data_IF_806836520003
#
_entry.id   IF_806836520003
#
_cell.length_a   1.000
_cell.length_b   1.000
_cell.length_c   1.000
_cell.angle_alpha   90.00
_cell.angle_beta   90.00
_cell.angle_gamma   90.00
#
_symmetry.space_group_name_H-M   'P 1'
#
loop_
_entity.id
_entity.type
_entity.pdbx_description
1 polymer ?
#
# COMPACT_ATOMS: atom_id res chain seq x y z
N UNK A 1 -24.44 -6.34 -9.19
CA UNK A 1 -22.97 -6.26 -10.03
C UNK A 1 -22.32 -7.51 -9.51
N UNK A 2 -21.02 -8.05 -10.15
CA UNK A 2 -20.28 -8.92 -9.86
C UNK A 2 -19.33 -8.57 -8.96
N UNK A 3 -18.98 -8.37 -8.20
CA UNK A 3 -17.98 -8.31 -6.88
C UNK A 3 -16.49 -8.08 -7.52
N UNK A 4 -16.02 -7.76 -8.02
CA UNK A 4 -14.53 -8.06 -8.59
C UNK A 4 -13.49 -8.75 -7.45
N UNK A 5 -13.71 -8.57 -6.18
CA UNK A 5 -12.79 -8.45 -5.48
C UNK A 5 -13.03 -8.97 -3.92
N UNK A 6 -12.67 -9.41 -3.03
CA UNK A 6 -12.50 -10.04 -1.68
C UNK A 6 -11.66 -9.22 -0.83
N UNK A 7 -12.19 -8.36 -0.08
CA UNK A 7 -11.06 -7.93 1.03
C UNK A 7 -10.36 -8.70 1.43
N UNK A 8 -8.75 -8.06 1.63
CA UNK A 8 -8.20 -8.86 2.43
C UNK A 8 -8.00 -8.85 3.84
N UNK A 9 -7.79 -9.40 5.07
CA UNK A 9 -8.32 -9.60 6.23
C UNK A 9 -9.30 -8.98 6.50
N UNK A 10 -10.30 -8.52 6.19
CA UNK A 10 -11.75 -8.43 5.94
C UNK A 10 -12.54 -8.18 7.61
N UNK A 11 -11.85 -9.44 8.14
CA UNK A 11 -12.64 -9.74 9.85
C UNK A 11 -11.67 -8.77 10.79
N UNK A 12 -10.34 -8.72 10.41
CA UNK A 12 -9.16 -8.20 11.21
C UNK A 12 -9.38 -6.73 10.93
N UNK A 13 -9.90 -6.08 10.04
CA UNK A 13 -9.99 -5.08 9.86
C UNK A 13 -11.78 -4.27 10.56
N UNK A 14 -12.86 -5.45 10.61
CA UNK A 14 -13.83 -4.76 11.06
C UNK A 14 -13.49 -5.03 12.48
N UNK A 15 -12.75 -6.29 13.12
CA UNK A 15 -12.55 -6.24 14.83
C UNK A 15 -11.53 -5.53 15.34
N UNK A 16 -10.39 -4.72 14.31
CA UNK A 16 -9.67 -3.37 14.54
C UNK A 16 -10.42 -1.96 14.64
N UNK A 17 -11.22 -1.95 14.27
CA UNK A 17 -11.78 -0.67 13.98
C UNK A 17 -13.99 -0.84 14.76
N UNK A 18 -14.10 -2.21 15.48
CA UNK A 18 -15.19 -2.20 16.41
C UNK A 18 -15.52 -1.41 17.00
N UNK A 19 -14.97 -0.35 17.93
CA UNK A 19 -15.51 0.59 18.75
C UNK A 19 -15.62 1.51 18.76
N UNK A 20 -15.68 1.96 16.90
CA UNK A 20 -15.80 3.05 16.34
C UNK A 20 -17.26 3.52 16.39
N UNK A 21 -17.62 4.42 17.09
CA UNK A 21 -19.28 4.72 17.02
C UNK A 21 -19.66 5.74 16.22
N UNK A 22 -18.77 7.02 16.57
CA UNK A 22 -18.64 8.26 15.26
C UNK A 22 -17.53 9.14 15.00
N UNK A 23 -17.60 10.36 13.86
CA UNK A 23 -16.47 10.44 13.84
C UNK A 23 -16.24 10.17 12.10
N UNK A 24 -15.20 10.52 12.28
CA UNK A 24 -14.49 10.54 10.18
C UNK A 24 -13.78 9.01 10.50
N UNK A 25 -13.59 8.00 9.44
CA UNK A 25 -13.07 7.42 9.07
C UNK A 25 -12.51 7.44 7.59
N UNK A 26 -10.88 7.58 7.61
CA UNK A 26 -10.21 7.82 5.99
C UNK A 26 -9.84 6.02 5.82
N UNK A 27 -10.50 5.97 4.81
CA UNK A 27 -10.07 5.10 3.77
C UNK A 27 -9.23 5.48 2.46
N UNK A 28 -7.56 5.27 2.77
CA UNK A 28 -6.83 5.52 2.24
C UNK A 28 -6.65 5.13 0.68
N UNK A 29 -7.16 3.90 0.41
CA UNK A 29 -7.46 2.84 -0.44
C UNK A 29 -8.33 2.37 -0.90
N UNK A 30 -8.98 3.15 -1.37
CA UNK A 30 -10.72 2.43 -1.83
C UNK A 30 -10.80 1.60 -2.07
N UNK A 31 -9.96 1.39 -3.80
CA UNK A 31 -9.86 0.30 -4.62
C UNK A 31 -11.88 -0.02 -4.93
N UNK A 32 -12.16 -1.15 -4.79
CA UNK A 32 -13.76 -1.92 -4.76
C UNK A 32 -14.74 -1.47 -3.92
N UNK A 33 -13.95 -1.00 -2.62
CA UNK A 33 -14.73 -0.13 -1.48
C UNK A 33 -15.62 -1.39 -0.28
N UNK A 34 -14.89 -2.79 -0.30
CA UNK A 34 -15.29 -3.69 0.13
C UNK A 34 -15.02 -3.54 1.84
N UNK A 35 -14.05 -2.93 2.23
CA UNK A 35 -13.55 -2.78 3.54
C UNK A 35 -14.53 -1.22 4.37
N UNK A 36 -14.88 -0.48 3.54
CA UNK A 36 -15.39 0.62 3.57
C UNK A 36 -16.73 0.40 3.43
N UNK A 37 -17.31 -0.22 3.06
CA UNK A 37 -18.84 -0.90 2.56
C UNK A 37 -18.80 -1.95 3.96
N UNK A 38 -18.14 -2.52 4.44
CA UNK A 38 -18.62 -3.56 5.55
C UNK A 38 -18.78 -2.57 7.15
N UNK A 39 -17.84 -1.62 6.76
CA UNK A 39 -17.49 -0.33 8.28
C UNK A 39 -18.86 0.53 8.19
N UNK A 40 -19.10 0.54 7.00
CA UNK A 40 -20.25 1.64 7.17
C UNK A 40 -21.52 0.73 7.52
N UNK A 41 -21.88 -0.48 7.06
CA UNK A 41 -22.68 -1.21 7.23
C UNK A 41 -22.70 -1.60 9.07
N UNK A 42 -21.52 -1.92 9.50
CA UNK A 42 -21.45 -1.74 10.92
C UNK A 42 -21.95 -0.72 11.54
N UNK A 43 -20.73 0.22 11.52
CA UNK A 43 -20.95 1.92 12.12
C UNK A 43 -21.90 2.83 11.82
N UNK A 44 -23.18 2.85 11.81
CA UNK A 44 -24.49 3.81 11.31
C UNK A 44 -24.18 5.17 11.50
N UNK A 45 -23.29 5.62 12.18
CA UNK A 45 -23.02 6.95 13.05
C UNK A 45 -21.50 7.23 11.88
N UNK A 46 -20.74 6.75 11.47
CA UNK A 46 -19.25 6.82 10.57
C UNK A 46 -19.43 7.30 9.59
N UNK A 47 -19.07 8.57 9.18
CA UNK A 47 -18.87 9.29 8.01
C UNK A 47 -17.30 8.74 7.46
N UNK A 48 -17.29 8.50 5.98
CA UNK A 48 -16.41 8.13 5.53
C UNK A 48 -15.60 9.19 4.54
N UNK A 49 -14.18 9.25 4.55
CA UNK A 49 -13.56 9.58 3.71
C UNK A 49 -12.80 8.65 2.76
N UNK A 50 -13.28 8.51 1.53
CA UNK A 50 -12.86 7.66 0.66
C UNK A 50 -11.71 8.01 -0.43
N UNK A 51 -10.44 7.57 -0.46
CA UNK A 51 -9.48 7.88 -1.12
C UNK A 51 -8.92 6.95 -2.69
N UNK A 52 -8.73 7.32 -3.37
CA UNK A 52 -7.95 6.40 -4.62
C UNK A 52 -7.73 7.10 -5.67
N UNK A 53 -6.36 6.65 -5.97
CA UNK A 53 -5.76 7.29 -7.10
C UNK A 53 -6.44 6.81 -8.47
N UNK A 54 -7.06 5.60 -8.47
CA UNK A 54 -7.56 4.67 -9.66
C UNK A 54 -8.90 5.26 -10.03
N UNK A 55 -9.37 6.09 -11.10
CA UNK A 55 -10.19 6.59 -11.08
C UNK A 55 -11.80 5.09 -11.75
N UNK A 56 -11.16 4.52 -12.42
CA UNK A 56 -11.67 3.19 -12.81
C UNK A 56 -12.36 2.68 -10.88
N UNK A 57 -11.85 2.34 -10.38
CA UNK A 57 -11.78 1.88 -9.15
C UNK A 57 -12.75 2.92 -7.97
N UNK A 58 -13.00 4.30 -8.40
CA UNK A 58 -13.32 4.87 -7.49
C UNK A 58 -14.69 5.17 -8.17
N UNK A 59 -14.96 5.03 -9.79
CA UNK A 59 -16.35 5.44 -10.34
C UNK A 59 -16.87 4.01 -10.02
N UNK A 60 -16.33 2.87 -9.41
CA UNK A 60 -17.23 1.86 -9.06
C UNK A 60 -17.81 1.64 -7.36
N UNK A 61 -16.39 2.50 -6.75
CA UNK A 61 -16.92 2.36 -5.62
C UNK A 61 -17.80 3.02 -4.98
N UNK A 62 -18.56 4.44 -6.02
CA UNK A 62 -19.33 5.61 -5.90
C UNK A 62 -20.80 4.55 -6.15
N UNK A 63 -20.69 3.56 -6.94
CA UNK A 63 -22.07 2.93 -7.57
C UNK A 63 -22.28 2.03 -6.17
N UNK A 64 -21.25 1.44 -6.03
CA UNK A 64 -21.12 0.34 -4.36
C UNK A 64 -21.90 0.93 -3.37
N UNK A 65 -21.34 2.12 -2.89
CA UNK A 65 -21.46 2.77 -1.55
C UNK A 65 -22.62 3.62 -1.78
N UNK A 66 -23.45 3.68 -2.79
CA UNK A 66 -24.72 4.38 -3.13
C UNK A 66 -25.62 4.83 -1.72
N UNK A 67 -25.73 3.63 -1.57
CA UNK A 67 -26.45 3.76 0.09
C UNK A 67 -26.14 4.21 1.38
N UNK A 68 -24.39 4.85 0.92
CA UNK A 68 -24.01 5.47 1.95
C UNK A 68 -23.68 6.91 1.75
N UNK A 69 -24.00 7.01 0.32
CA UNK A 69 -23.83 8.68 -0.12
C UNK A 69 -23.64 9.78 0.86
N UNK A 70 -24.72 9.79 1.45
CA UNK A 70 -24.99 10.84 2.46
C UNK A 70 -23.93 11.25 3.75
N UNK A 71 -23.33 10.08 3.96
CA UNK A 71 -21.60 10.01 4.61
C UNK A 71 -20.45 9.65 4.21
N UNK A 72 -20.57 9.96 3.26
CA UNK A 72 -19.20 9.28 2.11
C UNK A 72 -19.03 10.59 1.25
N UNK A 73 -17.60 10.64 1.58
CA UNK A 73 -16.73 11.81 0.78
C UNK A 73 -16.08 10.78 -0.42
N UNK A 74 -15.84 11.36 -1.51
CA UNK A 74 -15.06 10.59 -2.38
C UNK A 74 -13.76 11.60 -2.84
N UNK A 75 -12.63 11.48 -3.23
CA UNK A 75 -11.50 11.83 -2.89
C UNK A 75 -10.12 10.87 -4.43
N UNK A 76 -10.52 11.53 -5.85
CA UNK A 76 -9.68 10.76 -6.48
C UNK A 76 -8.21 11.37 -6.56
N UNK A 77 -7.42 10.80 -5.72
CA UNK A 77 -5.93 11.31 -5.12
C UNK A 77 -4.97 10.02 -4.82
N UNK A 78 -3.73 10.50 -4.88
CA UNK A 78 -2.80 9.69 -3.75
C UNK A 78 -2.75 10.05 -2.54
N UNK A 79 -3.12 8.59 -1.90
CA UNK A 79 -3.16 8.69 -0.52
C UNK A 79 -1.99 9.56 0.29
N UNK A 80 -0.80 9.43 -0.20
CA UNK A 80 0.21 10.26 0.36
C UNK A 80 0.04 12.06 0.28
N UNK A 81 -0.76 12.44 -0.37
CA UNK A 81 -1.70 13.90 -0.60
C UNK A 81 -3.01 14.05 0.06
N UNK A 82 -3.89 12.93 0.75
CA UNK A 82 -5.24 13.16 1.29
C UNK A 82 -5.29 13.90 2.46
N UNK A 83 -4.60 13.63 3.18
CA UNK A 83 -4.39 14.87 4.33
C UNK A 83 -4.06 15.71 4.34
N UNK A 84 -3.76 16.61 3.07
CA UNK A 84 -3.64 18.16 2.93
C UNK A 84 -4.68 18.44 2.28
N UNK A 85 -5.70 17.48 1.67
CA UNK A 85 -6.82 17.67 1.44
C UNK A 85 -8.37 17.87 2.70
N UNK A 86 -8.18 17.38 3.57
CA UNK A 86 -9.11 17.17 4.32
C UNK A 86 -8.88 17.99 5.35
N UNK A 87 -10.22 18.74 5.71
CA UNK A 87 -10.19 20.05 6.73
C UNK A 87 -9.62 19.51 8.17
N UNK A 88 -9.54 20.57 8.82
CA UNK A 88 -8.70 20.50 10.52
C UNK A 88 -9.95 19.65 10.94
N UNK A 89 -11.00 20.64 11.12
CA UNK A 89 -12.05 20.16 11.65
C UNK A 89 -12.41 18.32 11.49
N UNK A 90 -11.90 17.74 10.44
CA UNK A 90 -12.39 16.41 9.93
C UNK A 90 -11.36 15.98 10.44
N UNK A 91 -9.93 16.44 10.65
CA UNK A 91 -8.47 15.61 10.62
C UNK A 91 -8.70 15.69 12.41
N UNK A 92 -9.38 16.83 12.77
CA UNK A 92 -9.03 16.45 14.75
C UNK A 92 -10.40 15.72 14.89
N UNK A 93 -11.34 14.87 14.13
CA UNK A 93 -12.30 14.01 14.64
C UNK A 93 -12.34 12.43 13.98
N UNK A 94 -11.27 12.31 13.02
CA UNK A 94 -10.53 11.12 12.64
C UNK A 94 -9.98 10.24 13.63
N UNK A 95 -11.15 9.11 13.41
CA UNK A 95 -11.31 7.95 14.70
C UNK A 95 -10.69 6.80 13.98
N UNK A 96 -10.70 6.65 12.54
CA UNK A 96 -9.46 5.37 11.81
C UNK A 96 -9.14 5.83 10.47
N UNK A 97 -8.41 5.09 10.38
CA UNK A 97 -7.41 4.72 9.31
C UNK A 97 -7.32 3.71 8.78
N UNK A 98 -7.62 3.60 7.26
CA UNK A 98 -7.54 2.27 6.91
C UNK A 98 -6.31 2.51 5.63
N UNK A 99 -5.14 1.90 5.28
CA UNK A 99 -4.42 1.77 3.97
C UNK A 99 -3.76 0.58 3.43
N UNK A 100 -4.82 -0.06 3.06
CA UNK A 100 -4.52 -1.20 2.20
C UNK A 100 -3.81 -1.15 1.01
N UNK A 101 -2.08 -0.86 1.20
CA UNK A 101 -1.81 -0.78 0.40
C UNK A 101 -1.11 -1.71 -0.47
N UNK A 102 -0.98 -1.68 -2.24
CA UNK A 102 -1.15 -2.52 -3.18
C UNK A 102 -1.73 -2.27 -4.57
N UNK A 103 -1.28 -3.82 -5.18
CA UNK A 103 -2.64 -3.38 -6.42
C UNK A 103 -3.89 -4.36 -6.11
N UNK A 104 -5.19 -3.94 -6.84
CA UNK A 104 -6.11 -4.75 -6.59
C UNK A 104 -5.97 -5.90 -7.70
N UNK A 105 -6.97 -6.84 -6.83
CA UNK A 105 -7.12 -8.20 -7.67
C UNK A 105 -7.66 -7.64 -9.52
N UNK A 106 -8.63 -6.96 -9.10
CA UNK A 106 -9.00 -6.11 -10.92
C UNK A 106 -7.84 -5.39 -11.50
N UNK A 107 -6.78 -5.05 -11.24
CA UNK A 107 -5.62 -4.56 -11.65
C UNK A 107 -4.94 -5.78 -12.36
N UNK A 108 -4.31 -6.43 -11.37
CA UNK A 108 -3.82 -7.86 -11.72
C UNK A 108 -4.69 -8.98 -12.67
N UNK A 109 -5.91 -8.74 -12.84
CA UNK A 109 -7.22 -9.78 -13.65
C UNK A 109 -7.17 -8.86 -15.23
N UNK A 110 -6.89 -7.47 -15.15
CA UNK A 110 -7.10 -6.78 -16.53
C UNK A 110 -5.83 -6.81 -17.26
N UNK A 111 -5.96 -7.13 -18.45
CA UNK A 111 -4.59 -7.44 -18.75
C UNK A 111 -3.96 -6.03 -19.71
N UNK A 112 -5.12 -5.20 -20.04
CA UNK A 112 -4.86 -4.16 -20.02
C UNK A 112 -3.68 -2.90 -19.13
N UNK A 113 -4.10 -3.62 -17.92
CA UNK A 113 -2.96 -2.75 -17.08
C UNK A 113 -1.43 -2.77 -16.56
N UNK A 114 -1.09 -4.22 -17.52
CA UNK A 114 0.29 -4.83 -17.60
C UNK A 114 0.44 -5.69 -16.24
N UNK A 115 0.08 -5.43 -15.14
CA UNK A 115 0.83 -6.59 -13.67
C UNK A 115 0.53 -7.36 -13.89
N UNK A 116 -0.10 -7.99 -14.76
CA UNK A 116 0.20 -9.68 -14.89
C UNK A 116 1.17 -9.94 -15.64
N UNK A 117 1.83 -11.61 -15.37
CA UNK A 117 3.42 -11.48 -15.76
C UNK A 117 2.70 -12.06 -17.66
N UNK A 118 1.60 -12.41 -17.58
CA UNK A 118 1.31 -12.81 -19.40
C UNK A 118 0.52 -11.87 -19.87
N UNK A 119 0.44 -10.51 -19.36
CA UNK A 119 0.08 -9.26 -19.91
C UNK A 119 0.92 -8.89 -21.20
N UNK A 120 -0.72 -8.60 -22.38
CA UNK A 120 0.20 -8.13 -23.27
C UNK A 120 0.36 -6.84 -23.68
N UNK A 121 0.30 -6.20 -22.03
CA UNK A 121 0.83 -4.51 -22.07
C UNK A 121 1.75 -4.70 -21.02
N UNK A 122 2.60 -3.52 -21.05
CA UNK A 122 3.43 -3.49 -20.05
C UNK A 122 3.38 -1.80 -19.47
N UNK A 123 2.13 -1.82 -18.82
CA UNK A 123 1.73 -0.44 -18.31
C UNK A 123 2.06 -0.25 -16.94
N UNK A 124 1.36 -1.35 -15.72
CA UNK A 124 1.93 -1.22 -14.32
C UNK A 124 1.56 0.40 -13.89
N UNK A 125 0.65 1.03 -14.40
CA UNK A 125 0.44 2.59 -13.59
C UNK A 125 -0.91 1.92 -13.30
N UNK A 126 -1.00 2.57 -11.98
CA UNK A 126 -2.22 2.67 -10.89
C UNK A 126 -3.01 3.74 -11.42
N UNK A 127 -1.98 4.93 -11.27
CA UNK A 127 -2.73 6.22 -12.07
C UNK A 127 -2.47 6.41 -13.32
N UNK A 128 -3.71 6.02 -14.23
CA UNK A 128 -3.28 6.10 -15.98
C UNK A 128 -3.06 7.36 -16.50
N UNK A 129 -3.38 8.12 -15.84
CA UNK A 129 -3.03 9.66 -16.33
C UNK A 129 -1.44 10.24 -16.23
N UNK A 130 -0.54 9.08 -15.28
CA UNK A 130 1.34 9.40 -14.91
C UNK A 130 1.70 9.36 -15.90
N UNK A 131 2.83 9.82 -16.14
CA UNK A 131 3.49 10.15 -17.75
C UNK A 131 4.65 8.58 -17.81
N UNK A 132 4.83 7.82 -16.65
CA UNK A 132 5.97 7.07 -16.70
C UNK A 132 4.95 6.02 -16.54
N UNK A 133 5.09 4.78 -17.45
CA UNK A 133 4.70 3.34 -17.49
C UNK A 133 5.93 2.28 -17.23
N UNK A 134 5.65 1.45 -16.69
CA UNK A 134 6.79 0.20 -16.66
C UNK A 134 7.19 -0.01 -18.41
N UNK A 135 6.53 0.42 -19.50
CA UNK A 135 6.63 0.17 -21.00
C UNK A 135 8.33 1.65 -21.14
N UNK A 136 8.08 2.70 -20.42
CA UNK A 136 9.29 3.77 -20.62
C UNK A 136 10.29 3.54 -19.41
N UNK A 137 9.97 2.41 -18.30
CA UNK A 137 10.96 2.04 -17.35
C UNK A 137 11.78 0.93 -18.50
N UNK A 138 11.23 -0.10 -18.75
CA UNK A 138 11.90 -0.87 -19.40
C UNK A 138 12.82 -0.44 -20.86
N UNK A 139 12.26 0.24 -21.63
CA UNK A 139 12.57 0.40 -22.73
C UNK A 139 13.65 1.87 -22.89
N UNK A 140 13.59 2.51 -21.48
CA UNK A 140 14.37 4.11 -22.23
C UNK A 140 15.26 3.96 -20.52
N UNK A 141 15.53 3.58 -19.39
CA UNK A 141 16.12 3.49 -18.30
C UNK A 141 17.59 2.96 -18.68
N UNK A 142 18.27 3.63 -18.24
CA UNK A 142 20.20 2.85 -18.24
C UNK A 142 20.39 1.67 -17.47
N UNK A 143 20.80 0.67 -18.03
CA UNK A 143 21.40 -0.72 -17.51
C UNK A 143 21.25 -0.51 -15.57
N UNK A 144 22.48 0.70 -15.71
CA UNK A 144 22.88 0.67 -14.02
C UNK A 144 21.26 0.81 -13.75
N UNK A 145 20.63 1.77 -13.97
CA UNK A 145 18.71 2.34 -13.48
C UNK A 145 18.14 1.25 -13.28
N UNK A 146 17.91 0.28 -14.06
CA UNK A 146 17.30 -1.23 -14.03
C UNK A 146 18.37 -1.49 -12.78
N UNK A 147 19.46 -2.39 -12.71
CA UNK A 147 20.07 -2.63 -12.00
C UNK A 147 19.91 -2.17 -10.40
N UNK A 148 19.98 -1.25 -10.50
CA UNK A 148 19.24 -0.45 -9.11
C UNK A 148 18.04 -0.82 -8.55
N UNK A 149 17.08 -0.28 -9.39
CA UNK A 149 15.58 -0.48 -9.23
C UNK A 149 15.34 -2.04 -8.91
N UNK A 150 15.89 -3.04 -9.59
CA UNK A 150 15.85 -4.27 -9.01
C UNK A 150 16.88 -4.89 -7.76
N UNK A 151 17.92 -4.27 -7.66
CA UNK A 151 18.21 -4.15 -6.44
C UNK A 151 17.61 -4.10 -5.23
N UNK A 152 17.24 -3.04 -5.73
CA UNK A 152 16.62 -1.89 -4.12
C UNK A 152 14.91 -2.82 -3.84
N UNK A 153 14.26 -2.81 -4.97
CA UNK A 153 13.10 -3.00 -4.85
C UNK A 153 12.38 -4.20 -5.05
N UNK A 154 13.24 -5.24 -5.89
CA UNK A 154 13.62 -6.21 -6.25
C UNK A 154 14.45 -7.81 -4.83
N UNK A 155 15.57 -6.64 -3.99
CA UNK A 155 16.68 -7.36 -2.86
C UNK A 155 17.08 -8.81 -4.08
N UNK A 156 17.43 -8.37 -5.32
CA UNK A 156 18.11 -9.05 -6.57
C UNK A 156 19.31 -9.34 -6.54
N UNK A 157 20.38 -9.89 -5.82
CA UNK A 157 21.65 -10.07 -6.24
C UNK A 157 22.14 -10.24 -7.80
N UNK A 158 21.34 -10.40 -8.24
CA UNK A 158 21.69 -10.73 -9.60
C UNK A 158 20.72 -9.45 -10.62
N UNK A 159 20.75 -8.53 -10.14
CA UNK A 159 19.65 -7.29 -11.23
C UNK A 159 20.48 -7.26 -11.89
N UNK A 160 21.92 -6.93 -11.93
CA UNK A 160 22.84 -6.74 -12.62
C UNK A 160 23.09 -7.18 -14.11
N UNK A 161 22.91 -8.02 -13.90
CA UNK A 161 22.24 -9.52 -15.22
C UNK A 161 21.16 -9.62 -15.80
N UNK A 162 20.24 -9.37 -14.99
CA UNK A 162 19.03 -8.99 -15.33
C UNK A 162 18.76 -7.92 -16.29
N UNK A 163 19.43 -6.87 -15.64
CA UNK A 163 19.17 -5.29 -16.57
C UNK A 163 19.76 -5.52 -17.77
N UNK A 164 21.21 -5.96 -18.02
CA UNK A 164 22.05 -6.09 -18.60
C UNK A 164 21.57 -7.17 -20.20
N UNK A 165 20.31 -8.05 -19.75
CA UNK A 165 19.57 -9.08 -20.44
C UNK A 165 18.66 -7.80 -21.28
N UNK A 166 18.67 -7.17 -20.34
CA UNK A 166 17.03 -6.23 -20.81
C UNK A 166 17.55 -5.38 -21.64
N UNK A 167 18.23 -4.96 -21.53
CA UNK A 167 19.24 -3.69 -22.69
C UNK A 167 19.74 -4.49 -23.83
N UNK A 168 20.21 -5.89 -23.64
CA UNK A 168 20.68 -6.37 -24.95
C UNK A 168 19.02 -6.83 -25.87
N UNK A 169 18.54 -7.32 -25.39
CA UNK A 169 16.90 -7.70 -26.00
C UNK A 169 16.02 -6.27 -26.24
N UNK A 170 16.18 -5.43 -25.81
CA UNK A 170 15.41 -4.08 -26.24
C UNK A 170 15.86 -3.55 -27.14
N UNK A 171 17.81 -3.67 -27.84
CA UNK A 171 18.24 -3.43 -28.75
C UNK A 171 17.75 -3.82 -30.50
N UNK A 172 17.87 -5.03 -29.95
CA UNK A 172 17.04 -5.61 -31.39
C UNK A 172 15.61 -5.17 -31.25
N UNK A 173 14.45 -5.11 -30.38
CA UNK A 173 13.11 -4.60 -30.78
C UNK A 173 12.57 -3.97 -29.32
N UNK A 174 12.10 -2.97 -29.14
CA UNK A 174 11.43 -2.43 -27.99
C UNK A 174 10.95 -3.55 -26.95
N UNK A 175 10.54 -3.91 -25.91
CA UNK A 175 9.89 -4.68 -25.26
C UNK A 175 8.72 -4.10 -24.91
N UNK A 176 7.63 -4.70 -25.51
CA UNK A 176 5.98 -3.99 -25.49
C UNK A 176 5.17 -4.60 -24.35
N UNK A 177 5.39 -5.90 -24.05
CA UNK A 177 4.31 -6.58 -23.19
C UNK A 177 5.34 -7.35 -21.92
N UNK A 178 3.95 -7.66 -21.03
CA UNK A 178 4.88 -8.13 -19.74
C UNK A 178 5.74 -9.43 -20.16
N UNK A 179 4.49 -10.12 -21.19
CA UNK A 179 4.50 -11.89 -21.44
C UNK A 179 5.88 -11.61 -21.93
N UNK A 180 6.92 -10.67 -23.34
CA UNK A 180 7.99 -10.30 -23.62
C UNK A 180 8.90 -10.19 -22.36
N UNK A 181 8.60 -9.58 -21.55
CA UNK A 181 9.87 -9.11 -20.10
C UNK A 181 9.74 -10.24 -19.65
N UNK A 182 8.76 -11.01 -19.32
CA UNK A 182 8.97 -12.32 -18.06
C UNK A 182 9.89 -13.86 -19.27
N UNK A 183 9.54 -13.70 -20.38
CA UNK A 183 10.06 -14.69 -21.44
C UNK A 183 11.69 -14.42 -21.24
N UNK A 184 12.31 -13.10 -21.62
CA UNK A 184 13.29 -12.72 -21.27
C UNK A 184 13.93 -12.88 -19.87
N UNK A 185 13.20 -12.77 -18.91
CA UNK A 185 13.31 -12.78 -17.64
C UNK A 185 13.98 -14.33 -17.32
N UNK A 186 13.13 -15.04 -17.48
CA UNK A 186 12.67 -16.61 -17.41
C UNK A 186 12.23 -16.92 -16.00
N UNK A 187 11.63 -18.51 -15.78
CA UNK A 187 11.11 -18.48 -14.59
C UNK A 187 12.01 -19.23 -13.63
N UNK A 188 13.35 -18.75 -13.58
CA UNK A 188 13.98 -19.11 -12.67
C UNK A 188 13.61 -18.53 -10.94
N UNK A 189 14.08 -19.51 -10.00
CA UNK A 189 13.88 -18.79 -8.65
C UNK A 189 14.84 -17.99 -8.22
N UNK A 190 15.07 -17.56 -7.33
CA UNK A 190 16.21 -16.44 -6.00
C UNK A 190 16.42 -18.08 -5.34
N UNK A 191 17.67 -18.27 -4.70
CA UNK A 191 18.15 -19.43 -3.56
C UNK A 191 17.23 -18.93 -2.61
N UNK A 192 16.58 -19.41 -1.63
CA UNK A 192 15.64 -19.75 -0.97
C UNK A 192 14.66 -18.73 -0.70
N UNK A 193 14.23 -18.40 -1.83
CA UNK A 193 12.70 -17.73 -1.97
C UNK A 193 11.83 -18.46 -2.77
N UNK A 194 10.83 -18.59 -2.54
CA UNK A 194 9.28 -19.43 -2.90
C UNK A 194 8.74 -18.59 -3.94
N UNK A 195 9.13 -17.20 -4.46
CA UNK A 195 8.47 -16.53 -5.39
C UNK A 195 10.03 -16.36 -6.39
N UNK A 196 9.50 -16.49 -7.96
CA UNK A 196 10.22 -16.13 -8.95
C UNK A 196 10.93 -14.93 -8.98
N UNK A 197 11.99 -15.47 -9.72
CA UNK A 197 12.62 -14.05 -9.93
C UNK A 197 11.84 -12.67 -11.14
N UNK A 198 11.25 -13.40 -11.53
CA UNK A 198 10.31 -12.63 -12.44
C UNK A 198 9.53 -11.78 -11.81
N UNK A 199 8.59 -12.55 -10.81
CA UNK A 199 8.00 -11.55 -9.75
C UNK A 199 8.43 -10.52 -8.96
N UNK A 200 9.83 -10.76 -8.75
CA UNK A 200 10.46 -9.88 -8.24
C UNK A 200 10.60 -8.69 -8.66
N UNK A 201 11.08 -9.11 -9.90
CA UNK A 201 11.63 -7.75 -11.26
C UNK A 201 9.98 -6.91 -11.48
N UNK A 202 9.17 -7.57 -11.67
CA UNK A 202 7.72 -6.99 -12.02
C UNK A 202 7.28 -5.85 -10.77
N UNK A 203 7.35 -6.76 -9.33
CA UNK A 203 7.81 -6.40 -8.18
C UNK A 203 8.07 -5.02 -7.98
N UNK A 204 9.85 -5.05 -8.77
CA UNK A 204 10.57 -3.94 -8.47
C UNK A 204 10.08 -2.38 -9.43
N UNK A 205 9.74 -2.93 -10.67
CA UNK A 205 9.29 -2.03 -12.04
C UNK A 205 7.77 -1.41 -11.35
N UNK A 206 6.67 -2.50 -10.40
CA UNK A 206 5.76 -1.75 -10.21
C UNK A 206 5.88 -0.64 -9.17
N UNK A 207 7.04 -0.48 -8.21
CA UNK A 207 7.30 0.46 -6.98
C UNK A 207 7.90 1.61 -7.88
N UNK A 208 8.66 1.22 -8.86
CA UNK A 208 9.02 2.27 -8.97
C UNK A 208 8.37 3.05 -10.24
N UNK A 209 7.43 2.57 -10.79
CA UNK A 209 6.32 3.03 -11.65
C UNK A 209 5.07 3.72 -11.02
N UNK A 210 4.95 3.84 -9.61
CA UNK A 210 4.00 4.01 -8.47
C UNK A 210 4.83 4.61 -7.83
N UNK A 211 5.81 4.96 -7.56
CA UNK A 211 7.00 5.36 -6.26
C UNK A 211 6.25 5.44 -4.86
N UNK A 212 5.66 3.81 -5.03
CA UNK A 212 4.75 3.05 -3.90
C UNK A 212 5.53 3.30 -2.32
N UNK A 213 7.05 3.16 -2.30
CA UNK A 213 7.67 3.19 -0.92
C UNK A 213 7.93 4.73 -0.59
N UNK A 214 7.86 5.83 -1.43
CA UNK A 214 8.17 7.38 -1.35
C UNK A 214 6.41 7.63 -1.14
N UNK A 215 5.55 7.39 -1.37
CA UNK A 215 3.87 7.70 -1.26
C UNK A 215 4.36 7.15 0.22
N UNK A 216 3.99 5.71 0.48
CA UNK A 216 3.91 5.41 1.86
C UNK A 216 4.35 6.16 3.21
N UNK A 217 6.00 6.37 2.39
CA UNK A 217 6.72 7.00 3.75
C UNK A 217 6.12 8.56 3.90
N UNK A 218 5.96 9.41 2.40
CA UNK A 218 5.49 10.46 2.67
C UNK A 218 3.63 10.42 3.41
N UNK A 219 2.83 9.60 3.43
CA UNK A 219 1.58 9.10 4.13
C UNK A 219 1.73 9.26 5.80
N UNK A 220 3.15 8.50 6.10
CA UNK A 220 3.63 8.28 7.48
C UNK A 220 4.35 9.30 8.09
N UNK A 221 5.06 10.73 7.25
CA UNK A 221 5.62 11.50 7.75
C UNK A 221 4.61 12.71 8.07
N UNK A 222 3.10 12.69 7.15
CA UNK A 222 2.40 13.90 7.28
C UNK A 222 1.29 13.33 9.02
N UNK A 223 1.57 11.79 8.95
CA UNK A 223 0.34 11.33 10.10
C UNK A 223 1.36 11.70 11.59
N UNK A 224 2.67 11.87 11.59
CA UNK A 224 3.31 12.25 12.51
C UNK A 224 3.51 13.39 12.68
N UNK A 225 3.55 14.24 12.33
CA UNK A 225 3.41 15.70 12.02
C UNK A 225 1.99 15.95 12.42
N UNK A 226 1.16 15.57 12.05
CA UNK A 226 -0.80 15.86 12.38
C UNK A 226 -1.04 15.75 13.71
N UNK A 227 -0.24 14.54 14.44
CA UNK A 227 -0.52 14.51 15.99
C UNK A 227 -1.94 13.76 16.34
N UNK A 228 -2.61 12.79 15.26
CA UNK A 228 -3.49 12.67 15.78
C UNK A 228 -3.85 12.50 17.08
N UNK A 229 -5.10 12.12 17.81
CA UNK A 229 -5.87 11.61 18.91
C UNK A 229 -6.59 10.84 18.98
N UNK A 230 -6.71 9.99 19.90
CA UNK A 230 -7.82 9.09 20.07
C UNK A 230 -7.99 8.27 18.10
N UNK A 231 -7.27 7.70 17.52
CA UNK A 231 -7.09 7.62 16.34
C UNK A 231 -6.58 6.22 15.81
N UNK A 232 -7.53 5.07 15.32
CA UNK A 232 -6.51 4.20 14.88
C UNK A 232 -6.20 3.95 13.67
N UNK A 233 -5.04 3.33 13.11
CA UNK A 233 -3.94 3.69 11.95
C UNK A 233 -3.91 1.92 11.73
N UNK A 234 -4.29 1.20 10.80
CA UNK A 234 -4.33 -0.06 10.27
C UNK A 234 -3.98 -0.05 8.61
N UNK A 235 -2.42 -0.65 8.95
CA UNK A 235 -1.91 -0.72 7.58
C UNK A 235 -1.68 -2.02 6.80
N UNK A 236 -2.11 -2.08 6.04
CA UNK A 236 -1.94 -4.10 5.09
C UNK A 236 -0.76 -3.51 4.62
N UNK A 237 0.37 -4.72 3.72
CA UNK A 237 1.14 -4.50 3.08
C UNK A 237 1.39 -5.93 2.25
N UNK A 238 1.98 -5.85 1.42
CA UNK A 238 1.94 -7.42 0.20
C UNK A 238 3.36 -7.62 0.25
N UNK A 239 4.67 -6.53 0.57
CA UNK A 239 5.65 -7.37 0.52
C UNK A 239 6.45 -6.78 1.45
N UNK A 240 8.03 -7.33 1.67
CA UNK A 240 8.81 -7.06 3.37
C UNK A 240 9.06 -5.65 3.17
N UNK A 241 9.31 -4.95 1.83
CA UNK A 241 9.94 -3.28 1.91
C UNK A 241 8.67 -2.42 2.85
N UNK A 242 7.52 -2.66 2.25
CA UNK A 242 6.57 -1.82 2.70
C UNK A 242 6.29 -2.42 4.50
N UNK A 243 5.71 -3.54 4.91
CA UNK A 243 6.35 -4.29 6.31
C UNK A 243 7.09 -3.37 6.78
N UNK A 244 8.85 -3.77 6.68
CA UNK A 244 9.71 -2.69 7.30
C UNK A 244 9.52 -1.46 7.42
N UNK A 245 9.28 -0.58 6.37
CA UNK A 245 8.61 0.64 6.46
C UNK A 245 7.67 1.31 7.96
N UNK A 246 6.38 0.40 7.43
CA UNK A 246 5.69 0.92 8.90
C UNK A 246 6.27 0.22 10.13
N UNK A 247 6.71 -0.61 10.27
CA UNK A 247 6.96 -1.31 11.22
C UNK A 247 8.09 -0.66 11.83
N UNK A 248 8.86 -0.07 11.35
CA UNK A 248 10.15 1.02 11.88
C UNK A 248 9.62 2.65 12.44
N UNK A 249 8.45 3.08 11.08
CA UNK A 249 7.59 4.38 12.00
C UNK A 249 6.96 4.03 13.06
N UNK A 250 6.43 2.91 13.14
CA UNK A 250 5.56 2.47 14.66
C UNK A 250 6.39 2.13 15.77
N UNK A 251 7.38 1.89 15.83
CA UNK A 251 8.47 1.49 16.25
C UNK A 251 8.65 3.33 16.89
N UNK A 252 9.47 4.39 15.81
CA UNK A 252 9.75 5.48 16.22
C UNK A 252 8.67 6.01 17.10
N UNK A 253 7.56 5.50 16.54
CA UNK A 253 6.30 6.83 17.05
C UNK A 253 5.93 6.18 18.65
N UNK A 254 6.13 5.11 19.46
CA UNK A 254 5.83 4.17 20.22
C UNK A 254 6.94 4.61 21.50
N UNK A 255 7.94 5.16 20.88
CA UNK A 255 9.32 5.52 21.66
C UNK A 255 8.86 6.99 22.67
N UNK A 256 8.58 6.64 24.13
CA UNK A 256 8.29 7.59 24.85
C UNK A 256 10.06 8.63 24.40
N UNK A 257 10.97 7.94 25.03
CA UNK A 257 12.71 8.63 24.80
C UNK A 257 13.25 8.68 23.61
N UNK A 258 13.36 10.40 23.10
CA UNK A 258 13.70 10.20 21.99
C UNK A 258 15.82 10.82 22.02
N UNK A 259 16.01 10.79 23.26
CA UNK A 259 17.33 10.52 23.11
C UNK A 259 18.81 9.90 22.77
N UNK A 260 19.74 10.10 22.65
CA UNK A 260 20.68 8.98 21.96
C UNK A 260 20.21 7.86 22.89
N UNK A 261 20.86 6.62 22.05
CA UNK A 261 20.74 5.74 22.57
C UNK A 261 22.43 5.15 23.92
N UNK A 262 23.41 6.06 23.40
CA UNK A 262 24.08 6.58 24.40
C UNK A 262 23.93 7.34 25.46
N UNK A 263 23.32 8.14 25.54
CA UNK A 263 22.93 8.77 26.43
C UNK A 263 22.70 8.65 27.85
N UNK A 264 23.51 9.05 28.80
CA UNK A 264 23.73 8.22 29.88
C UNK A 264 22.39 8.86 30.97
N UNK A 265 21.79 8.79 30.69
CA UNK A 265 20.43 9.09 31.87
C UNK A 265 19.43 10.15 30.27
N UNK A 266 17.97 10.15 30.64
CA UNK A 266 17.22 10.57 29.76
C UNK A 266 16.93 12.15 30.22
N UNK A 267 16.85 13.22 29.25
CA UNK A 267 17.17 14.50 28.93
C UNK A 267 16.00 15.17 28.35
N UNK A 268 15.39 14.37 27.63
CA UNK A 268 13.90 14.56 26.90
C UNK A 268 12.29 14.52 27.57
N UNK A 269 12.54 14.13 28.81
CA UNK A 269 11.21 14.15 29.06
C UNK A 269 10.56 13.13 29.45
N UNK A 270 10.97 12.15 28.60
CA UNK A 270 10.24 10.36 28.30
C UNK A 270 9.00 10.60 28.01
N UNK A 271 8.42 11.94 26.94
CA UNK A 271 6.73 11.79 26.88
C UNK A 271 6.81 12.10 25.31
N UNK A 272 7.38 11.36 24.43
CA UNK A 272 7.44 11.83 22.93
C UNK A 272 6.38 10.40 21.97
N UNK A 273 5.97 9.90 22.90
CA UNK A 273 5.32 8.62 22.16
C UNK A 273 4.18 9.70 21.86
N UNK A 274 3.75 9.25 20.43
CA UNK A 274 2.30 9.77 19.70
C UNK A 274 1.15 8.69 20.35
N UNK A 275 2.02 7.55 20.60
CA UNK A 275 0.95 6.27 20.90
C UNK A 275 1.59 4.58 20.99
N UNK A 276 0.24 3.85 20.86
CA UNK A 276 1.17 2.70 20.55
C UNK A 276 0.64 1.65 20.01
N UNK A 277 1.62 0.81 20.08
CA UNK A 277 1.53 -0.57 18.45
C UNK A 277 0.45 -1.67 19.49
N UNK A 278 -0.68 -1.41 18.80
CA UNK A 278 -1.60 -2.94 19.36
C UNK A 278 -1.38 -3.88 19.07
N UNK A 279 -0.83 -4.33 18.14
CA UNK A 279 -0.41 -5.98 18.27
C UNK A 279 1.39 -5.83 17.77
N UNK A 280 2.31 -6.67 18.64
CA UNK A 280 4.06 -7.00 18.35
C UNK A 280 3.90 -7.21 17.27
N UNK A 281 3.63 -8.64 16.87
CA UNK A 281 3.23 -9.40 15.47
C UNK A 281 2.19 -8.58 14.38
N UNK A 282 3.16 -8.58 13.11
CA UNK A 282 2.06 -8.38 12.06
C UNK A 282 0.91 -9.45 11.73
N UNK A 283 -0.44 -8.82 11.66
CA UNK A 283 -1.66 -10.14 11.51
C UNK A 283 -1.33 -10.48 10.62
N UNK A 284 -1.73 -11.68 10.00
CA UNK A 284 -1.68 -12.35 8.80
C UNK A 284 -3.33 -13.49 8.42
N UNK A 285 -3.30 -13.37 6.95
CA UNK A 285 -4.64 -13.77 6.51
C UNK A 285 -4.65 -15.38 7.42
N UNK A 286 -5.90 -15.72 7.76
CA UNK A 286 -6.34 -17.05 8.40
C UNK A 286 -5.95 -18.15 6.73
N UNK A 287 -6.20 -19.37 7.36
CA UNK A 287 -5.78 -20.39 6.25
C UNK A 287 -6.97 -20.62 5.40
N UNK A 288 -7.97 -20.08 6.09
CA UNK A 288 -9.58 -20.68 5.42
C UNK A 288 -9.93 -19.48 4.39
N UNK A 289 -8.91 -17.97 4.56
CA UNK A 289 -8.63 -17.04 4.06
C UNK A 289 -8.07 -17.41 2.76
N UNK A 290 -6.48 -17.81 3.02
CA UNK A 290 -5.58 -18.45 2.11
C UNK A 290 -6.54 -19.09 1.13
N UNK A 291 -7.30 -20.06 1.49
CA UNK A 291 -7.75 -20.86 0.47
C UNK A 291 -8.94 -20.39 -0.92
N UNK A 292 -9.27 -19.50 0.16
CA UNK A 292 -10.25 -18.96 -0.46
C UNK A 292 -10.04 -17.60 -1.86
N UNK A 293 -8.94 -16.99 -1.17
CA UNK A 293 -8.16 -15.53 -2.07
C UNK A 293 -6.66 -16.30 -1.70
N UNK A 294 -6.32 -16.77 -2.30
CA UNK A 294 -4.40 -16.97 -2.34
C UNK A 294 -3.40 -16.03 -2.29
N UNK A 295 -4.19 -14.75 -3.59
CA UNK A 295 -3.25 -13.50 -3.22
C UNK A 295 -3.15 -12.84 -2.02
N UNK A 296 -4.13 -12.96 -1.05
CA UNK A 296 -4.21 -12.72 0.61
C UNK A 296 -2.85 -13.15 1.62
N UNK A 297 -2.14 -14.11 1.14
CA UNK A 297 -1.01 -14.81 1.73
C UNK A 297 0.17 -14.17 2.20
N UNK A 298 0.62 -12.57 1.52
CA UNK A 298 1.64 -11.87 1.86
C UNK A 298 1.31 -11.21 2.51
N UNK A 299 -0.29 -11.08 2.51
CA UNK A 299 -0.35 -9.94 3.44
C UNK A 299 -0.09 -9.79 4.89
N UNK A 300 -0.04 -8.44 5.23
CA UNK A 300 0.85 -8.31 6.75
C UNK A 300 0.00 -6.87 6.84
N UNK A 301 -1.16 -7.57 8.42
CA UNK A 301 -1.81 -5.96 8.71
C UNK A 301 -0.46 -5.38 10.10
N UNK A 302 -0.76 -4.28 10.16
CA UNK A 302 -0.14 -3.56 11.23
C UNK A 302 -0.96 -2.37 11.75
N UNK A 303 -1.10 -2.53 13.29
CA UNK A 303 -1.83 -1.38 14.12
C UNK A 303 -1.55 -0.48 14.48
N UNK A 304 -1.25 0.54 14.69
CA UNK A 304 -1.11 1.83 15.90
C UNK A 304 -2.29 2.44 16.20
N UNK A 305 -2.35 2.88 17.65
CA UNK A 305 -3.18 3.85 17.95
C UNK A 305 -2.15 5.24 18.32
N UNK A 306 -2.97 6.03 18.21
CA UNK A 306 -2.63 7.36 18.14
C UNK A 306 -3.44 7.74 20.16
N UNK A 307 -2.81 7.99 20.81
CA UNK A 307 -3.17 8.70 21.84
C UNK A 307 -3.82 10.24 22.23
N UNK A 308 -4.39 10.47 22.59
CA UNK A 308 -4.82 11.81 23.24
C UNK A 308 -3.45 12.06 24.09
N UNK A 309 -2.55 12.54 23.67
CA UNK A 309 -1.62 13.71 24.11
C UNK A 309 -2.13 14.58 25.09
N UNK A 310 -2.14 14.17 26.24
CA UNK A 310 -2.51 14.94 27.82
C UNK A 310 -1.22 16.37 27.20
N UNK A 311 -1.53 17.48 27.79
CA UNK A 311 -0.47 18.48 27.74
C UNK A 311 0.34 18.66 29.12
#
# INVERSE_FOLDING_TARGET
MKIPHIPVLLNEINQAFEKLNSGYFLDCTLGFGGHSESLLKDHPNLKLIACDQDKEALEFSKKRLHDFKDRTEFVLSNFSQILDQISHDKLNDLKGILADIGVSSYQLDNNKRGFNLHSDFLDMRMNQDAKISAFEIINNYTQEQLSDIFKKYGELNDGYFIAQKICQERQKNKIKSAKELYEIIGKTKQNHRSVSKATLVFQAIRIEVNQELKVLKNLLEKLEKIKLKNCILAIICFHSLEDRIVKNYFKKWAKNCICDERAFRCECGNNHSLGEIISKKAITPSKEEIMINSRSSCAKMRLFHFKNMEK
#
